data_IF_499374562605
#
_entry.id   IF_499374562605
#
_cell.length_a   1.000
_cell.length_b   1.000
_cell.length_c   1.000
_cell.angle_alpha   90.00
_cell.angle_beta   90.00
_cell.angle_gamma   90.00
#
_symmetry.space_group_name_H-M   'P 1'
#
loop_
_entity.id
_entity.type
_entity.pdbx_description
1 polymer ?
#
# COMPACT_ATOMS: atom_id res chain seq x y z
N UNK A 1 28.53 -7.31 -13.28
CA UNK A 1 27.57 -7.18 -14.05
C UNK A 1 26.49 -6.10 -13.41
N UNK A 2 25.69 -4.98 -14.12
CA UNK A 2 25.07 -4.02 -13.43
C UNK A 2 23.91 -4.72 -13.87
N UNK A 3 22.80 -5.24 -12.69
CA UNK A 3 21.57 -5.24 -13.17
C UNK A 3 20.76 -4.65 -12.74
N UNK A 4 20.48 -3.87 -14.15
CA UNK A 4 19.68 -2.52 -14.13
C UNK A 4 18.13 -3.81 -14.34
N UNK A 5 17.79 -4.12 -13.28
CA UNK A 5 16.59 -4.52 -13.06
C UNK A 5 15.57 -3.34 -13.38
N UNK A 6 14.72 -2.71 -14.32
CA UNK A 6 14.17 -1.63 -15.00
C UNK A 6 13.28 -2.23 -14.13
N UNK A 7 13.02 -1.58 -12.70
CA UNK A 7 11.59 -1.11 -12.01
C UNK A 7 11.05 -0.82 -12.87
N UNK A 8 9.93 -1.67 -12.84
CA UNK A 8 8.30 -1.06 -13.13
C UNK A 8 7.45 -0.21 -12.75
N UNK A 9 8.21 0.79 -13.27
CA UNK A 9 7.40 1.94 -13.14
C UNK A 9 5.93 1.73 -13.15
N UNK A 10 5.22 2.45 -12.27
CA UNK A 10 3.55 2.93 -12.43
C UNK A 10 3.65 4.39 -13.30
N UNK A 11 2.72 4.04 -14.02
CA UNK A 11 1.83 4.98 -14.42
C UNK A 11 0.34 5.44 -13.44
N UNK A 12 0.29 6.49 -13.12
CA UNK A 12 -1.36 7.08 -12.60
C UNK A 12 -1.58 7.42 -13.25
N UNK A 13 -2.98 7.74 -13.96
CA UNK A 13 -3.64 8.35 -14.22
C UNK A 13 -5.43 8.58 -13.50
N UNK A 14 -5.41 9.45 -12.77
CA UNK A 14 -6.41 10.10 -11.98
C UNK A 14 -7.56 10.91 -13.16
N UNK A 15 -9.35 10.55 -12.94
CA UNK A 15 -10.07 11.89 -14.01
C UNK A 15 -11.17 11.70 -13.42
N UNK A 16 -11.67 12.95 -12.94
CA UNK A 16 -12.61 13.13 -11.97
C UNK A 16 -13.23 14.03 -12.70
N UNK A 17 -15.00 14.10 -12.93
CA UNK A 17 -15.54 15.33 -13.48
C UNK A 17 -15.52 16.42 -13.39
N UNK A 18 -15.11 17.51 -14.10
CA UNK A 18 -14.55 18.51 -14.18
C UNK A 18 -13.09 19.20 -13.77
N UNK A 19 -12.12 18.28 -13.57
CA UNK A 19 -11.09 18.75 -13.46
C UNK A 19 -10.09 18.34 -14.33
N UNK A 20 -8.67 19.06 -14.25
CA UNK A 20 -7.46 18.24 -15.35
C UNK A 20 -7.17 16.66 -14.73
N UNK A 21 -6.87 16.15 -15.71
CA UNK A 21 -6.45 14.84 -16.28
C UNK A 21 -5.33 14.95 -15.03
N UNK A 22 -5.28 14.44 -13.86
CA UNK A 22 -4.13 14.31 -13.15
C UNK A 22 -3.12 12.71 -13.79
N UNK A 23 -1.69 13.13 -14.20
CA UNK A 23 -0.69 11.96 -14.41
C UNK A 23 0.58 12.23 -13.57
N UNK A 24 0.74 10.83 -12.84
CA UNK A 24 2.08 10.60 -12.15
C UNK A 24 2.55 9.35 -12.24
N UNK A 25 3.88 9.57 -12.15
CA UNK A 25 4.93 8.65 -12.31
C UNK A 25 6.08 8.56 -11.48
N UNK A 26 5.58 6.89 -11.09
CA UNK A 26 7.10 6.59 -10.05
C UNK A 26 8.07 6.60 -10.11
N UNK A 27 9.19 7.71 -9.09
CA UNK A 27 10.45 8.50 -9.56
C UNK A 27 10.46 9.19 -10.15
N UNK A 28 9.52 10.50 -10.44
CA UNK A 28 9.76 11.69 -11.11
C UNK A 28 10.24 12.16 -10.35
N UNK A 29 9.44 11.95 -9.11
CA UNK A 29 10.43 12.73 -7.52
C UNK A 29 11.72 12.24 -7.51
N UNK A 30 12.51 12.68 -8.71
CA UNK A 30 13.83 11.69 -8.75
C UNK A 30 15.08 13.01 -8.17
N UNK A 31 14.47 13.73 -7.21
CA UNK A 31 15.91 14.60 -6.59
C UNK A 31 15.55 15.11 -4.89
N UNK A 32 16.21 14.41 -4.04
CA UNK A 32 16.21 14.42 -2.69
C UNK A 32 16.17 16.14 -2.46
N UNK A 33 16.62 17.40 -2.81
CA UNK A 33 16.52 18.31 -3.16
C UNK A 33 15.22 18.86 -3.20
N UNK A 34 14.43 18.35 -3.62
CA UNK A 34 12.99 19.36 -3.87
C UNK A 34 11.82 18.66 -2.49
N UNK A 35 12.15 18.21 -2.02
CA UNK A 35 11.05 17.36 -1.06
C UNK A 35 11.41 18.56 0.48
N UNK A 36 9.76 18.99 0.69
CA UNK A 36 9.95 19.87 1.68
C UNK A 36 10.67 19.38 2.98
N UNK A 37 11.22 20.36 3.68
CA UNK A 37 11.84 20.09 5.00
C UNK A 37 10.95 19.26 5.84
N UNK A 38 9.79 19.26 6.36
CA UNK A 38 9.07 17.98 6.72
C UNK A 38 8.87 16.64 6.00
N UNK A 39 9.15 16.92 4.96
CA UNK A 39 9.61 14.82 4.47
C UNK A 39 11.12 14.94 4.51
N UNK A 40 12.07 15.93 5.23
CA UNK A 40 13.38 15.35 5.69
C UNK A 40 13.69 15.36 6.71
N UNK A 41 13.60 14.74 7.89
CA UNK A 41 14.62 14.95 8.73
C UNK A 41 15.40 13.80 9.57
N UNK A 42 16.35 13.68 10.37
CA UNK A 42 17.51 12.76 10.80
C UNK A 42 16.88 11.39 11.30
N UNK A 43 16.74 10.15 10.77
CA UNK A 43 16.72 8.89 11.32
C UNK A 43 15.32 8.67 11.99
N UNK A 44 14.56 8.73 11.00
CA UNK A 44 13.13 7.76 11.63
C UNK A 44 13.61 6.24 11.32
N UNK A 45 14.01 5.01 12.06
CA UNK A 45 14.11 3.90 11.22
C UNK A 45 13.06 3.37 11.02
N UNK A 46 12.72 2.91 9.77
CA UNK A 46 11.72 1.56 8.87
C UNK A 46 11.35 1.02 10.68
N UNK A 47 10.34 1.07 11.21
CA UNK A 47 9.80 0.12 11.85
C UNK A 47 9.80 -0.84 11.53
N UNK A 48 10.99 -2.05 11.40
CA UNK A 48 11.48 -3.52 11.10
C UNK A 48 13.29 -3.02 10.77
N UNK A 49 13.81 -2.43 11.25
CA UNK A 49 15.17 -2.36 10.46
C UNK A 49 15.96 -2.59 11.62
N UNK A 50 15.47 -2.71 12.81
CA UNK A 50 16.50 -3.23 13.78
C UNK A 50 17.29 -3.62 13.48
N UNK A 51 17.73 -4.79 12.40
CA UNK A 51 18.72 -6.23 12.44
C UNK A 51 19.55 -5.98 11.58
N UNK A 52 19.63 -4.60 10.31
CA UNK A 52 20.66 -4.65 9.21
C UNK A 52 21.34 -3.85 9.14
N UNK A 53 21.12 -2.79 10.15
CA UNK A 53 22.63 -2.01 10.24
C UNK A 53 22.63 -0.96 9.21
N UNK A 54 21.46 -0.31 8.62
CA UNK A 54 21.40 1.05 7.38
C UNK A 54 20.33 1.62 7.92
N UNK A 55 20.59 2.87 7.91
CA UNK A 55 19.28 3.39 8.25
C UNK A 55 18.69 4.38 6.64
N UNK A 56 18.03 3.23 6.04
CA UNK A 56 17.47 3.87 4.33
C UNK A 56 17.12 4.50 4.47
N UNK A 57 16.53 5.82 3.62
CA UNK A 57 15.84 7.01 3.35
C UNK A 57 14.41 6.95 2.57
N UNK A 58 14.34 5.46 2.66
CA UNK A 58 12.99 5.38 1.72
C UNK A 58 11.22 5.85 2.34
N UNK A 59 11.42 5.94 3.24
CA UNK A 59 10.12 6.54 3.80
C UNK A 59 9.70 7.93 3.21
N UNK A 60 11.09 8.67 3.41
CA UNK A 60 10.66 10.28 2.97
C UNK A 60 10.18 10.37 1.31
N UNK A 61 11.08 9.38 0.74
CA UNK A 61 10.71 9.52 -0.47
C UNK A 61 8.86 9.36 -0.84
N UNK A 62 8.51 7.85 0.22
CA UNK A 62 7.02 7.47 -0.19
C UNK A 62 5.85 8.63 0.42
N UNK A 63 6.30 8.93 1.05
CA UNK A 63 5.57 10.01 1.71
C UNK A 63 5.10 11.27 1.31
N UNK A 64 6.35 12.02 0.58
CA UNK A 64 6.61 12.73 -0.47
C UNK A 64 5.85 12.87 -1.80
N UNK A 65 5.53 11.31 -2.41
CA UNK A 65 4.81 11.02 -3.46
C UNK A 65 3.09 10.96 -3.17
N UNK A 66 3.27 10.22 -2.06
CA UNK A 66 1.89 10.46 -1.21
C UNK A 66 1.29 11.63 -1.33
N UNK A 67 1.90 12.58 -0.89
CA UNK A 67 1.59 14.18 -0.47
C UNK A 67 1.21 14.89 -1.95
N UNK A 68 1.99 14.21 -3.00
CA UNK A 68 1.77 14.88 -4.45
C UNK A 68 0.39 14.61 -5.22
N UNK A 69 -0.02 13.04 -4.62
CA UNK A 69 -1.38 12.66 -5.28
C UNK A 69 -2.38 13.07 -4.02
N UNK A 70 -2.13 13.51 -2.94
CA UNK A 70 -3.11 13.98 -2.12
C UNK A 70 -3.54 15.34 -2.60
N UNK A 71 -3.12 16.22 -2.64
CA UNK A 71 -3.09 17.31 -3.03
C UNK A 71 -4.34 17.24 -4.38
N UNK A 72 -4.11 16.51 -4.97
CA UNK A 72 -4.74 16.03 -6.28
C UNK A 72 -6.14 16.06 -6.10
N UNK A 73 -6.28 15.17 -4.60
CA UNK A 73 -7.53 14.74 -4.14
C UNK A 73 -8.66 15.90 -3.06
N UNK A 74 -7.74 17.43 -2.69
CA UNK A 74 -7.49 18.48 -1.55
C UNK A 74 -8.76 18.84 -1.82
N UNK A 75 -9.47 19.02 -3.06
CA UNK A 75 -10.98 19.90 -3.40
C UNK A 75 -11.85 18.62 -4.03
N UNK A 76 -11.45 17.52 -3.74
CA UNK A 76 -12.97 16.86 -3.84
C UNK A 76 -13.49 16.14 -2.61
N UNK A 77 -14.55 15.87 -2.82
CA UNK A 77 -15.70 15.15 -1.95
C UNK A 77 -15.52 13.69 -2.18
N UNK A 78 -15.65 13.10 -0.35
CA UNK A 78 -15.48 11.95 -0.86
C UNK A 78 -15.91 10.60 -1.28
N UNK A 79 -17.58 11.69 -1.62
CA UNK A 79 -17.88 10.54 -2.63
C UNK A 79 -18.06 10.72 -4.10
N UNK A 80 -17.25 12.14 -4.35
CA UNK A 80 -17.19 12.29 -5.70
C UNK A 80 -16.59 10.66 -6.55
N UNK A 81 -17.34 10.53 -8.03
CA UNK A 81 -16.73 9.42 -8.28
C UNK A 81 -15.69 9.85 -9.61
N UNK A 82 -14.91 9.14 -9.91
CA UNK A 82 -13.86 9.37 -10.35
C UNK A 82 -13.26 7.56 -11.52
N UNK A 83 -12.31 7.49 -12.43
CA UNK A 83 -11.93 6.55 -13.03
C UNK A 83 -10.27 7.20 -12.38
N UNK A 84 -9.28 5.66 -11.68
CA UNK A 84 -8.31 5.36 -11.43
C UNK A 84 -7.72 4.39 -12.99
N UNK A 85 -6.94 4.71 -13.64
CA UNK A 85 -5.91 4.26 -14.76
C UNK A 85 -4.57 3.85 -13.71
N UNK A 86 -3.91 2.94 -14.32
CA UNK A 86 -2.56 2.09 -14.23
C UNK A 86 -2.36 0.81 -14.72
N UNK A 87 -1.22 0.73 -14.83
CA UNK A 87 -0.05 -0.32 -15.58
C UNK A 87 0.08 -1.58 -14.56
N UNK A 88 -0.05 -2.20 -14.26
CA UNK A 88 0.04 -3.73 -13.71
C UNK A 88 1.50 -3.99 -13.74
N UNK A 89 2.37 -4.89 -13.34
CA UNK A 89 3.48 -5.59 -13.26
C UNK A 89 4.15 -6.47 -14.76
N UNK A 90 2.87 -6.25 -15.74
CA UNK A 90 2.62 -7.21 -17.02
C UNK A 90 2.53 -6.19 -18.33
N UNK A 91 2.58 -4.96 -17.91
CA UNK A 91 2.24 -3.51 -18.29
C UNK A 91 0.88 -3.51 -18.85
N UNK A 92 -0.06 -4.44 -18.74
CA UNK A 92 -1.71 -4.10 -18.83
C UNK A 92 -2.12 -3.29 -17.90
N UNK A 93 -2.78 -2.44 -19.26
CA UNK A 93 -4.03 -0.85 -18.40
C UNK A 93 -4.99 -2.18 -17.36
N UNK A 94 -4.86 -1.21 -16.60
CA UNK A 94 -6.08 -1.69 -15.23
C UNK A 94 -6.47 -0.50 -15.39
N UNK A 95 -8.06 -0.21 -15.56
CA UNK A 95 -9.08 0.84 -14.80
C UNK A 95 -10.06 0.69 -13.72
N UNK A 96 -9.65 1.41 -12.82
CA UNK A 96 -10.94 1.16 -11.58
C UNK A 96 -11.86 2.70 -11.42
N UNK A 97 -13.08 2.37 -12.03
CA UNK A 97 -13.93 3.17 -11.36
C UNK A 97 -14.34 3.22 -9.79
N UNK A 98 -14.19 4.50 -9.19
CA UNK A 98 -14.79 4.35 -7.29
C UNK A 98 -14.96 5.82 -6.92
N UNK A 99 -15.22 6.12 -5.77
CA UNK A 99 -15.33 7.07 -4.55
C UNK A 99 -13.80 7.52 -4.87
N UNK A 100 -13.77 9.15 -4.59
CA UNK A 100 -12.31 9.53 -4.42
C UNK A 100 -11.63 9.02 -3.36
N UNK A 101 -11.76 8.62 -1.86
CA UNK A 101 -11.65 7.67 -0.77
C UNK A 101 -11.26 6.61 -0.77
N UNK A 102 -12.27 5.67 -1.52
CA UNK A 102 -11.53 4.50 -2.13
C UNK A 102 -10.49 4.74 -3.51
N UNK A 103 -10.84 5.25 -3.96
CA UNK A 103 -9.34 5.24 -5.02
C UNK A 103 -8.04 5.56 -4.59
N UNK A 104 -8.24 7.00 -3.76
CA UNK A 104 -7.25 6.93 -2.67
C UNK A 104 -6.46 6.03 -2.25
N UNK A 105 -7.69 5.07 -1.61
CA UNK A 105 -6.53 3.89 -0.86
C UNK A 105 -6.33 2.97 -1.72
N UNK A 106 -6.89 3.20 -2.86
CA UNK A 106 -5.53 1.87 -3.79
C UNK A 106 -4.67 2.28 -4.75
N UNK A 107 -4.57 3.34 -4.35
CA UNK A 107 -3.27 4.37 -4.86
C UNK A 107 -2.29 4.54 -4.13
N UNK A 108 -2.32 4.78 -2.44
CA UNK A 108 -2.23 4.41 -1.84
C UNK A 108 -1.17 3.14 -1.35
N UNK A 109 -2.30 2.09 -1.24
CA UNK A 109 -1.75 0.59 -1.41
C UNK A 109 -0.77 0.07 -2.75
N UNK A 110 -0.93 0.63 -3.71
CA UNK A 110 0.25 0.50 -4.79
C UNK A 110 1.22 1.11 -4.61
N UNK A 111 1.20 2.17 -4.53
CA UNK A 111 2.81 2.99 -4.19
C UNK A 111 3.48 2.49 -2.92
N UNK A 112 2.76 1.49 -1.92
CA UNK A 112 3.25 1.02 -0.78
C UNK A 112 4.19 -0.32 -1.62
N UNK A 113 3.05 -1.08 -2.37
CA UNK A 113 4.12 -2.29 -3.34
C UNK A 113 5.16 -1.50 -3.73
N UNK A 114 5.20 -0.16 -4.30
CA UNK A 114 6.85 -0.19 -5.32
C UNK A 114 7.33 0.37 -4.32
N UNK A 115 7.11 0.68 -3.36
CA UNK A 115 7.99 1.10 -2.04
C UNK A 115 9.04 0.49 -1.86
N UNK A 116 10.14 0.97 -1.45
CA UNK A 116 12.03 0.25 -1.53
C UNK A 116 11.83 -0.10 0.25
N UNK A 117 10.92 0.17 0.81
CA UNK A 117 11.03 0.37 2.02
C UNK A 117 10.57 -1.45 2.69
N UNK A 118 11.62 -1.82 3.50
CA UNK A 118 11.36 -2.94 3.88
C UNK A 118 10.11 -3.69 4.51
N UNK A 119 9.54 -2.87 4.88
CA UNK A 119 8.34 -3.66 5.71
C UNK A 119 7.38 -3.73 4.25
N UNK A 120 7.57 -2.98 3.20
CA UNK A 120 6.29 -3.23 2.37
C UNK A 120 6.89 -3.78 0.83
N UNK A 121 8.44 -3.77 0.55
CA UNK A 121 9.21 -4.59 0.07
C UNK A 121 8.75 -6.27 -0.37
N UNK A 122 8.94 -6.95 0.81
CA UNK A 122 8.29 -8.46 1.09
C UNK A 122 7.14 -8.77 -0.16
N UNK A 123 6.14 -7.33 -0.17
CA UNK A 123 4.50 -7.76 -0.31
C UNK A 123 4.63 -6.94 -1.99
N UNK A 124 6.45 -6.89 -2.88
CA UNK A 124 6.05 -6.19 -3.81
C UNK A 124 5.17 -7.38 -4.86
N UNK A 125 5.28 -8.75 -4.77
CA UNK A 125 5.00 -9.66 -6.29
C UNK A 125 3.33 -9.41 -6.02
N UNK A 126 2.72 -8.96 -5.11
CA UNK A 126 1.71 -8.83 -5.08
C UNK A 126 0.52 -7.85 -6.00
N UNK A 127 1.81 -7.30 -6.79
CA UNK A 127 0.85 -6.35 -7.81
C UNK A 127 1.11 -7.34 -8.99
N UNK A 128 1.64 -8.13 -9.30
CA UNK A 128 1.77 -8.88 -10.18
C UNK A 128 1.04 -10.09 -10.50
N UNK A 129 0.11 -10.23 -9.07
CA UNK A 129 -1.04 -11.63 -8.84
C UNK A 129 -2.22 -11.35 -7.90
N UNK A 130 -2.34 -10.21 -8.00
CA UNK A 130 -3.71 -9.33 -6.93
C UNK A 130 -4.02 -8.40 -7.22
N UNK A 131 -5.09 -7.98 -7.80
CA UNK A 131 -5.78 -6.64 -7.96
C UNK A 131 -6.35 -6.37 -6.46
N UNK A 132 -5.64 -5.38 -6.05
CA UNK A 132 -5.92 -4.46 -4.95
C UNK A 132 -6.92 -4.05 -4.32
N UNK A 133 -7.58 -4.57 -3.51
CA UNK A 133 -8.65 -4.42 -2.60
C UNK A 133 -8.76 -3.86 -1.42
N UNK A 134 -10.09 -2.90 -1.47
CA UNK A 134 -10.67 -2.16 -0.13
C UNK A 134 -11.29 -2.86 0.69
N UNK A 135 -11.49 -4.38 0.34
CA UNK A 135 -12.09 -5.00 1.29
C UNK A 135 -11.42 -5.32 2.33
N UNK A 136 -11.88 -5.44 3.85
CA UNK A 136 -11.34 -5.93 4.89
C UNK A 136 -10.96 -7.34 4.33
N UNK A 137 -11.63 -8.26 4.01
CA UNK A 137 -11.19 -9.57 3.82
C UNK A 137 -10.87 -9.96 2.90
N UNK A 138 -10.92 -9.74 1.38
CA UNK A 138 -9.95 -9.42 0.55
C UNK A 138 -8.88 -9.23 0.88
N UNK A 139 -8.42 -7.67 1.21
CA UNK A 139 -7.32 -7.52 1.28
C UNK A 139 -6.17 -8.53 2.83
N UNK A 140 -7.19 -9.07 3.59
CA UNK A 140 -6.17 -10.03 4.40
C UNK A 140 -6.12 -11.68 3.76
N UNK A 141 -6.82 -11.79 2.80
CA UNK A 141 -6.44 -12.87 1.96
C UNK A 141 -5.51 -12.62 1.07
N UNK A 142 -5.34 -11.29 0.54
CA UNK A 142 -4.26 -11.41 -0.47
C UNK A 142 -3.20 -11.30 0.58
N UNK A 143 -2.89 -10.64 1.80
CA UNK A 143 -1.50 -10.58 2.12
C UNK A 143 -1.44 -11.77 3.28
N UNK A 144 -2.55 -12.50 3.44
CA UNK A 144 -2.38 -14.04 4.05
C UNK A 144 -1.95 -15.21 2.60
N UNK A 145 -2.15 -14.78 1.67
CA UNK A 145 -1.71 -15.42 0.48
C UNK A 145 0.07 -15.40 0.23
N UNK A 146 0.16 -13.94 0.33
CA UNK A 146 1.05 -13.52 0.61
C UNK A 146 2.33 -14.26 1.01
N UNK A 147 1.82 -13.61 2.52
CA UNK A 147 2.86 -14.98 3.53
C UNK A 147 3.13 -16.65 3.33
N UNK A 148 1.91 -16.64 2.93
CA UNK A 148 2.06 -18.43 2.63
C UNK A 148 2.97 -18.97 1.73
N UNK A 149 2.88 -18.06 0.41
CA UNK A 149 3.83 -18.46 -0.82
C UNK A 149 5.09 -17.63 -0.79
N UNK A 150 5.25 -16.87 0.67
CA UNK A 150 6.96 -16.77 0.92
C UNK A 150 7.38 -18.23 1.52
N UNK A 151 6.56 -18.18 2.59
CA UNK A 151 6.96 -18.88 3.23
C UNK A 151 7.28 -20.84 2.99
N UNK A 152 6.39 -20.79 1.69
CA UNK A 152 6.38 -22.12 1.18
C UNK A 152 8.03 -21.96 0.20
N UNK A 153 7.96 -20.86 -0.46
CA UNK A 153 9.77 -20.47 -1.47
C UNK A 153 10.81 -20.93 -0.51
N UNK A 154 10.56 -20.40 0.84
CA UNK A 154 12.05 -20.27 2.00
C UNK A 154 12.00 -21.22 2.26
N UNK A 155 10.78 -21.55 3.03
CA UNK A 155 11.04 -22.96 3.57
C UNK A 155 9.85 -23.93 3.77
N UNK A 156 10.16 -24.62 2.26
CA UNK A 156 9.13 -26.13 1.94
C UNK A 156 8.98 -26.92 3.02
N UNK A 157 9.68 -26.83 3.68
CA UNK A 157 9.44 -28.48 4.99
C UNK A 157 8.69 -27.75 6.15
N UNK A 158 8.96 -26.55 6.81
CA UNK A 158 8.44 -25.90 7.91
C UNK A 158 7.29 -25.84 8.12
N UNK A 159 6.45 -25.87 9.32
CA UNK A 159 5.09 -25.66 9.37
C UNK A 159 4.53 -24.43 9.54
N UNK A 160 4.05 -23.94 8.65
CA UNK A 160 3.66 -22.56 9.18
C UNK A 160 3.05 -22.21 10.00
N UNK A 161 3.75 -20.85 10.59
CA UNK A 161 3.73 -20.00 11.83
C UNK A 161 2.50 -18.99 12.10
N UNK A 162 1.53 -18.98 12.03
CA UNK A 162 0.98 -18.03 12.37
C UNK A 162 1.18 -17.00 12.92
N UNK A 163 2.05 -17.00 13.85
CA UNK A 163 1.99 -15.59 14.80
C UNK A 163 3.14 -15.13 14.03
N UNK A 164 4.36 -15.36 12.95
CA UNK A 164 5.09 -14.85 12.35
C UNK A 164 3.63 -13.69 11.37
N UNK A 165 2.98 -14.59 10.98
CA UNK A 165 2.13 -13.40 10.21
C UNK A 165 1.50 -12.59 11.00
N UNK A 166 0.95 -12.72 11.92
CA UNK A 166 0.32 -11.31 12.95
C UNK A 166 1.33 -10.71 13.08
N UNK A 167 3.48 -11.12 13.47
CA UNK A 167 3.89 -9.81 13.57
C UNK A 167 4.18 -9.18 12.37
N UNK A 168 4.11 -9.73 11.09
CA UNK A 168 4.14 -9.32 9.78
C UNK A 168 3.22 -7.95 9.37
N UNK A 169 1.72 -8.84 9.74
CA UNK A 169 0.67 -7.64 9.92
C UNK A 169 0.97 -6.56 10.86
N UNK A 170 1.36 -6.46 12.24
CA UNK A 170 1.65 -5.65 13.32
C UNK A 170 2.26 -4.75 12.17
N UNK A 171 3.88 -4.93 11.58
CA UNK A 171 5.02 -4.06 11.47
C UNK A 171 4.12 -3.38 9.97
N UNK A 172 3.15 -4.20 9.20
CA UNK A 172 2.63 -3.56 7.40
C UNK A 172 1.63 -2.59 8.09
N UNK A 173 0.76 -2.41 9.13
CA UNK A 173 0.20 -1.98 10.20
C UNK A 173 1.14 -0.84 10.27
N UNK A 174 2.12 -0.77 10.74
CA UNK A 174 2.87 0.30 11.87
C UNK A 174 3.13 1.44 11.05
N UNK A 175 3.98 0.70 10.06
CA UNK A 175 4.71 1.55 8.34
C UNK A 175 3.44 2.17 8.11
N UNK A 176 2.09 1.39 7.83
CA UNK A 176 0.88 2.68 7.40
C UNK A 176 0.85 3.61 7.98
N UNK A 177 0.57 3.35 9.38
CA UNK A 177 -0.01 4.77 10.31
C UNK A 177 1.20 5.16 10.53
N UNK A 178 2.90 4.92 10.52
CA UNK A 178 3.65 6.44 10.03
C UNK A 178 3.80 7.11 9.01
N UNK A 179 3.67 6.25 7.73
CA UNK A 179 3.09 7.30 6.74
C UNK A 179 2.23 7.94 6.75
N UNK A 180 0.93 7.57 7.39
CA UNK A 180 -0.27 8.33 7.23
C UNK A 180 0.01 9.58 8.34
N UNK A 181 0.57 9.55 9.51
CA UNK A 181 0.90 10.48 10.21
C UNK A 181 1.79 11.52 9.62
N UNK A 182 3.25 11.40 8.81
CA UNK A 182 3.53 12.36 8.47
C UNK A 182 3.03 13.45 6.75
N UNK A 183 2.31 12.36 6.44
CA UNK A 183 1.87 13.07 5.54
C UNK A 183 0.70 13.89 6.08
N UNK A 184 0.03 13.97 6.98
CA UNK A 184 -0.92 14.90 7.86
C UNK A 184 -0.44 15.38 8.22
N UNK A 185 1.33 15.80 8.63
CA UNK A 185 1.89 17.41 8.94
C UNK A 185 2.12 17.98 7.49
N UNK A 186 2.81 17.38 6.40
CA UNK A 186 2.96 17.57 5.36
C UNK A 186 1.48 18.47 4.31
N UNK A 187 0.24 18.22 4.46
CA UNK A 187 -0.64 18.74 3.77
C UNK A 187 -1.89 19.55 4.54
N UNK A 188 -2.43 20.72 4.48
CA UNK A 188 -3.32 21.46 4.66
C UNK A 188 -4.45 20.68 4.79
N UNK A 189 -4.88 19.83 5.73
CA UNK A 189 -5.93 18.92 6.39
C UNK A 189 -7.16 19.21 6.32
N UNK A 190 -7.55 20.61 5.47
CA UNK A 190 -8.94 21.27 5.31
C UNK A 190 -9.79 20.58 4.26
N UNK A 191 -9.46 19.42 3.91
CA UNK A 191 -10.23 19.01 2.70
C UNK A 191 -11.04 17.35 3.83
N UNK A 192 -12.20 17.18 3.66
CA UNK A 192 -12.94 16.26 4.21
C UNK A 192 -12.24 14.81 3.30
N UNK A 193 -12.08 14.71 1.98
CA UNK A 193 -11.59 13.55 1.07
C UNK A 193 -10.57 12.97 2.10
N UNK A 194 -10.05 14.04 1.99
CA UNK A 194 -8.02 13.27 2.48
C UNK A 194 -8.12 13.05 3.95
N UNK A 195 -8.99 13.80 4.40
CA UNK A 195 -9.48 13.45 6.10
C UNK A 195 -9.59 11.58 5.89
N UNK A 196 -11.13 11.76 5.21
CA UNK A 196 -11.89 10.45 5.51
C UNK A 196 -11.10 9.08 4.89
N UNK A 197 -10.36 9.63 3.74
CA UNK A 197 -9.07 8.64 2.88
C UNK A 197 -7.89 8.01 3.76
N UNK A 198 -7.51 9.23 4.53
CA UNK A 198 -6.56 9.05 5.52
C UNK A 198 -6.75 8.42 6.41
N UNK A 199 -8.18 8.09 6.90
CA UNK A 199 -8.83 7.59 8.32
C UNK A 199 -9.64 6.39 8.05
N UNK A 200 -9.82 5.85 6.51
CA UNK A 200 -10.55 4.98 5.77
C UNK A 200 -8.93 3.72 5.97
N UNK A 201 -7.75 4.40 5.33
CA UNK A 201 -6.86 3.45 5.41
C UNK A 201 -6.14 3.27 6.93
N UNK A 202 -6.03 3.83 7.85
CA UNK A 202 -5.67 3.60 8.73
C UNK A 202 -6.76 2.43 9.85
N UNK A 203 -7.98 3.25 9.85
CA UNK A 203 -9.19 2.19 9.89
C UNK A 203 -9.08 0.39 9.41
N UNK A 204 -8.97 0.63 8.33
CA UNK A 204 -8.96 -0.83 7.51
C UNK A 204 -7.53 -2.32 7.64
N UNK A 205 -6.64 -1.38 8.28
CA UNK A 205 -5.39 -1.81 8.70
C UNK A 205 -5.74 -2.68 9.87
N UNK A 206 -6.32 -1.77 10.76
CA UNK A 206 -6.84 -1.82 12.49
C UNK A 206 -7.72 -2.57 12.67
N UNK A 207 -8.80 -2.84 11.93
CA UNK A 207 -10.19 -3.95 11.41
C UNK A 207 -9.01 -5.12 11.01
N UNK A 208 -8.20 -5.54 10.11
CA UNK A 208 -7.61 -6.56 9.53
C UNK A 208 -7.18 -7.25 10.89
N UNK A 209 -6.20 -6.38 11.73
CA UNK A 209 -5.36 -6.90 12.63
C UNK A 209 -6.30 -7.35 13.82
N UNK A 210 -7.44 -6.45 14.32
CA UNK A 210 -8.30 -6.95 15.54
C UNK A 210 -9.08 -8.20 15.05
N UNK A 211 -9.34 -8.07 13.60
CA UNK A 211 -10.30 -9.44 13.52
C UNK A 211 -9.43 -10.45 12.65
N UNK A 212 -8.02 -10.59 13.38
CA UNK A 212 -7.34 -11.83 12.27
C UNK A 212 -7.73 -13.12 13.06
N UNK A 213 -8.18 -13.34 14.09
CA UNK A 213 -8.63 -14.97 14.64
C UNK A 213 -10.34 -15.20 13.86
N UNK A 214 -10.83 -14.14 13.43
CA UNK A 214 -12.20 -14.09 12.71
C UNK A 214 -12.12 -14.32 11.54
N UNK A 215 -11.33 -13.84 10.75
CA UNK A 215 -11.31 -13.55 9.05
C UNK A 215 -10.01 -15.01 8.69
N UNK A 216 -9.24 -15.48 9.73
CA UNK A 216 -8.34 -16.62 9.53
C UNK A 216 -9.57 -17.85 9.61
N UNK A 217 -10.24 -17.86 10.66
CA UNK A 217 -11.39 -19.00 11.06
C UNK A 217 -12.02 -19.17 9.69
N UNK A 218 -12.63 -17.56 9.07
CA UNK A 218 -13.52 -17.70 8.11
C UNK A 218 -13.20 -18.29 6.66
N UNK A 219 -11.62 -17.98 6.43
CA UNK A 219 -10.96 -18.27 5.71
C UNK A 219 -10.65 -19.99 5.30
N UNK A 220 -10.00 -20.73 6.31
CA UNK A 220 -10.07 -22.01 6.95
C UNK A 220 -11.77 -22.71 6.70
N UNK A 221 -12.51 -22.24 7.01
CA UNK A 221 -13.76 -22.77 6.87
C UNK A 221 -14.04 -22.59 5.43
N UNK A 222 -14.11 -21.55 4.66
CA UNK A 222 -14.38 -21.32 2.89
C UNK A 222 -13.42 -22.85 2.62
N UNK A 223 -11.98 -22.67 2.51
CA UNK A 223 -11.02 -23.90 1.96
C UNK A 223 -11.48 -25.36 2.11
N UNK A 224 -12.00 -25.10 3.15
CA UNK A 224 -12.66 -26.52 3.54
C UNK A 224 -13.74 -26.62 2.87
N UNK A 225 -14.79 -26.23 2.55
CA UNK A 225 -15.84 -26.37 2.14
C UNK A 225 -15.80 -26.35 0.82
N UNK A 226 -14.83 -26.18 0.29
CA UNK A 226 -14.57 -25.87 -1.40
C UNK A 226 -14.04 -27.25 -1.51
N UNK A 227 -13.27 -27.25 -0.76
CA UNK A 227 -12.38 -28.65 -1.10
C UNK A 227 -13.39 -30.01 -1.10
N UNK A 228 -14.09 -29.81 -0.22
CA UNK A 228 -14.87 -31.03 -0.06
C UNK A 228 -15.99 -30.77 -1.00
N UNK A 229 -16.38 -29.62 -1.81
CA UNK A 229 -17.60 -29.14 -2.80
C UNK A 229 -16.58 -29.76 -4.32
N UNK A 230 -15.32 -30.07 -4.46
CA UNK A 230 -15.17 -30.17 -5.70
C UNK A 230 -14.65 -31.99 -5.94
#
# INVERSE_FOLDING_TARGET
>A
MSDKSTRATIHIQLNFPGKEIFHYETGETSSFDTSPLWSHFEVMECPGNISLGSPEEDYCRLSAEINNILNYFSDLESHSIGTFEYNNAVNSKIIIQGSAQELFTKIFFLLTLESQCTVFRNNQWLRSNYIISNDIERLFYTLFSSFLTKEHYINPEKTINLNLFKEELNLYKEGIIGILNRVRMGVKLSSDSVQNGLTYLADLMTYINLDFDRLYLQLKNKVINDTFKA
#
